data_IF_375902027154
#
_entry.id   IF_375902027154
#
_cell.length_a   1.000
_cell.length_b   1.000
_cell.length_c   1.000
_cell.angle_alpha   90.00
_cell.angle_beta   90.00
_cell.angle_gamma   90.00
#
_symmetry.space_group_name_H-M   'P 1'
#
loop_
_entity.id
_entity.type
_entity.pdbx_description
1 polymer ?
#
# COMPACT_ATOMS: atom_id res chain seq x y z
N UNK A 1 -14.59 12.68 -0.04
CA UNK A 1 -14.34 11.38 -0.93
C UNK A 1 -15.72 11.14 -1.57
N UNK A 2 -16.00 10.70 -2.62
CA UNK A 2 -17.05 10.33 -3.17
C UNK A 2 -17.59 8.97 -2.53
N UNK A 3 -18.44 9.29 -2.07
CA UNK A 3 -18.89 7.88 -0.99
C UNK A 3 -20.36 7.58 -1.89
N UNK A 4 -19.80 6.50 -3.49
CA UNK A 4 -20.54 6.17 -4.01
C UNK A 4 -21.18 5.06 -3.30
N UNK A 5 -22.51 5.00 -3.30
CA UNK A 5 -23.48 3.72 -2.80
C UNK A 5 -23.05 2.71 -4.28
N UNK A 6 -23.51 1.10 -3.58
CA UNK A 6 -23.57 -0.04 -4.75
C UNK A 6 -24.68 0.42 -5.56
N UNK A 7 -25.66 0.86 -5.51
CA UNK A 7 -26.67 1.16 -6.26
C UNK A 7 -26.42 2.27 -7.21
N UNK A 8 -25.23 3.55 -6.65
CA UNK A 8 -25.68 4.74 -7.61
C UNK A 8 -24.53 3.73 -8.75
N UNK A 9 -23.48 3.21 -8.44
CA UNK A 9 -22.40 2.50 -9.33
C UNK A 9 -23.41 1.59 -10.34
N UNK A 10 -24.32 0.79 -9.44
CA UNK A 10 -25.25 0.16 -10.74
C UNK A 10 -26.04 0.64 -11.55
N UNK A 11 -26.71 1.65 -11.19
CA UNK A 11 -27.49 2.54 -11.88
C UNK A 11 -26.48 3.35 -13.10
N UNK A 12 -25.26 3.77 -12.70
CA UNK A 12 -24.44 4.75 -13.57
C UNK A 12 -23.76 3.73 -14.49
N UNK A 13 -23.38 2.36 -14.35
CA UNK A 13 -23.16 1.57 -15.01
C UNK A 13 -23.70 0.78 -16.05
N UNK A 14 -25.12 0.43 -15.49
CA UNK A 14 -26.29 0.20 -16.29
C UNK A 14 -26.10 -1.61 -16.11
N UNK A 15 -25.60 -2.00 -14.76
CA UNK A 15 -25.11 -3.45 -14.24
C UNK A 15 -25.98 -3.55 -13.05
N UNK A 16 -26.16 -5.00 -12.80
CA UNK A 16 -26.90 -5.21 -11.52
C UNK A 16 -26.01 -4.67 -10.27
N UNK A 17 -26.40 -4.50 -9.57
CA UNK A 17 -26.28 -4.02 -7.70
C UNK A 17 -25.12 -5.52 -7.19
N UNK A 18 -25.39 -6.89 -7.40
CA UNK A 18 -24.51 -8.03 -7.27
C UNK A 18 -23.43 -8.10 -8.17
N UNK A 19 -23.56 -7.57 -9.14
CA UNK A 19 -22.46 -7.65 -10.40
C UNK A 19 -21.19 -6.47 -9.45
N UNK A 20 -21.67 -5.12 -9.07
CA UNK A 20 -21.17 -4.10 -8.37
C UNK A 20 -20.36 -4.73 -7.38
N UNK A 21 -21.10 -5.55 -6.13
CA UNK A 21 -20.96 -6.10 -4.95
C UNK A 21 -19.55 -7.36 -5.38
N UNK A 22 -20.04 -8.42 -6.10
CA UNK A 22 -18.63 -9.56 -6.53
C UNK A 22 -17.41 -8.59 -7.48
N UNK A 23 -17.56 -7.79 -8.24
CA UNK A 23 -16.25 -7.22 -8.60
C UNK A 23 -15.36 -6.52 -7.66
N UNK A 24 -16.29 -5.38 -6.51
CA UNK A 24 -15.29 -4.74 -5.33
C UNK A 24 -14.92 -6.10 -4.58
N UNK A 25 -15.99 -6.90 -4.24
CA UNK A 25 -15.45 -8.40 -3.16
C UNK A 25 -13.86 -9.09 -3.57
N UNK A 26 -14.22 -9.22 -5.05
CA UNK A 26 -12.86 -9.81 -5.66
C UNK A 26 -11.70 -9.17 -6.05
N UNK A 27 -12.27 -7.96 -6.32
CA UNK A 27 -10.87 -7.01 -6.59
C UNK A 27 -10.36 -6.17 -5.19
N UNK A 28 -10.91 -6.85 -4.13
CA UNK A 28 -10.58 -6.34 -2.74
C UNK A 28 -9.46 -7.52 -2.27
N UNK A 29 -9.94 -8.98 -2.52
CA UNK A 29 -9.41 -10.01 -1.99
C UNK A 29 -7.61 -10.13 -3.24
N UNK A 30 -7.87 -9.57 -4.55
CA UNK A 30 -6.59 -9.41 -5.46
C UNK A 30 -5.98 -8.71 -4.90
N UNK A 31 -6.01 -7.10 -4.62
CA UNK A 31 -4.91 -6.52 -4.04
C UNK A 31 -4.69 -7.30 -2.99
N UNK A 32 -5.56 -7.77 -1.84
CA UNK A 32 -4.69 -8.18 -0.49
C UNK A 32 -3.54 -9.46 -0.92
N UNK A 33 -3.63 -10.14 -2.17
CA UNK A 33 -3.37 -11.31 -2.46
C UNK A 33 -2.18 -10.68 -3.23
N UNK A 34 -1.93 -9.63 -3.77
CA UNK A 34 -0.85 -8.76 -4.51
C UNK A 34 0.11 -7.78 -3.27
N UNK A 35 0.04 -7.52 -2.43
CA UNK A 35 0.15 -7.10 -1.05
C UNK A 35 0.46 -8.06 -0.23
N UNK A 36 0.53 -9.28 -0.29
CA UNK A 36 0.70 -10.16 0.24
C UNK A 36 2.30 -11.20 -0.47
N UNK A 37 2.03 -11.16 -1.87
CA UNK A 37 2.96 -11.53 -2.34
C UNK A 37 4.52 -10.30 -2.66
N UNK A 38 3.88 -9.24 -3.33
CA UNK A 38 4.77 -8.31 -3.58
C UNK A 38 5.41 -7.26 -2.14
N UNK A 39 4.65 -7.17 -1.20
CA UNK A 39 5.20 -6.86 -0.03
C UNK A 39 5.00 -4.92 -0.23
N UNK A 40 4.70 -4.22 -1.04
CA UNK A 40 4.92 -2.99 -1.85
C UNK A 40 4.52 -2.35 -0.74
N UNK A 41 3.53 -2.45 -0.38
CA UNK A 41 3.02 -1.18 0.99
C UNK A 41 4.19 -0.90 2.01
N UNK A 42 4.05 -2.41 2.35
CA UNK A 42 4.64 -3.04 3.85
C UNK A 42 6.33 -2.18 3.31
N UNK A 43 6.80 -2.79 2.66
CA UNK A 43 8.15 -2.31 2.13
C UNK A 43 8.19 -0.24 2.60
N UNK A 44 6.98 -0.07 1.63
CA UNK A 44 7.39 1.69 1.54
C UNK A 44 7.36 1.92 3.06
N UNK A 45 6.45 1.46 4.25
CA UNK A 45 6.40 1.96 5.15
C UNK A 45 7.51 1.83 5.88
N UNK A 46 7.96 0.89 5.68
CA UNK A 46 9.77 0.72 6.25
C UNK A 46 10.67 1.43 5.85
N UNK A 47 10.36 1.68 4.53
CA UNK A 47 11.49 2.62 3.85
C UNK A 47 10.88 4.34 4.80
N UNK A 48 10.04 5.10 4.89
CA UNK A 48 9.70 5.96 5.71
C UNK A 48 10.23 5.73 6.73
N UNK A 49 9.68 4.91 7.61
CA UNK A 49 10.78 4.73 8.60
C UNK A 49 12.18 4.97 9.14
N UNK A 50 12.77 4.30 8.19
CA UNK A 50 14.35 3.92 7.76
C UNK A 50 14.78 5.82 7.46
N UNK A 51 13.90 5.96 6.74
CA UNK A 51 14.03 7.91 6.12
C UNK A 51 14.12 8.57 7.53
N UNK A 52 12.94 9.07 8.19
CA UNK A 52 12.66 9.33 9.50
C UNK A 52 13.67 9.06 10.05
N UNK A 53 14.17 7.81 10.58
CA UNK A 53 15.53 7.41 11.75
C UNK A 53 16.68 8.28 11.20
N UNK A 54 17.01 8.08 9.86
CA UNK A 54 18.43 8.88 9.39
C UNK A 54 18.04 10.92 9.26
N UNK A 55 16.96 10.62 9.10
CA UNK A 55 16.60 12.47 9.44
C UNK A 55 17.00 12.81 11.37
N UNK A 56 16.73 12.02 11.85
CA UNK A 56 16.77 12.21 13.59
C UNK A 56 18.90 12.12 13.71
N UNK A 57 19.01 11.00 12.98
CA UNK A 57 20.45 10.48 13.47
C UNK A 57 21.51 11.33 12.35
N UNK A 58 20.98 12.02 11.77
CA UNK A 58 21.92 12.78 10.45
C UNK A 58 23.21 13.21 10.80
N UNK A 59 23.83 12.97 12.24
CA UNK A 59 25.36 13.36 12.61
C UNK A 59 26.03 12.22 13.35
N UNK A 60 25.40 11.19 13.30
CA UNK A 60 25.66 9.76 13.50
C UNK A 60 26.21 8.79 12.01
N UNK A 61 27.29 9.15 11.48
CA UNK A 61 28.08 8.50 10.71
C UNK A 61 27.59 6.97 10.44
N UNK A 62 28.14 6.26 11.50
CA UNK A 62 27.60 4.79 11.64
C UNK A 62 26.64 4.13 11.56
N UNK A 63 25.42 4.55 12.13
CA UNK A 63 24.08 4.57 12.37
C UNK A 63 23.35 4.73 10.42
N UNK A 64 23.78 5.76 10.43
CA UNK A 64 23.27 6.23 8.86
C UNK A 64 23.88 5.08 7.72
N UNK A 65 24.81 4.96 7.50
CA UNK A 65 25.92 3.25 7.03
C UNK A 65 24.96 2.05 6.92
N UNK A 66 24.54 1.56 8.65
CA UNK A 66 23.27 0.81 9.49
C UNK A 66 21.88 0.99 8.27
N UNK A 67 21.67 2.59 8.01
CA UNK A 67 20.40 2.67 7.39
C UNK A 67 20.49 2.61 5.95
N UNK A 68 21.43 2.61 5.36
CA UNK A 68 21.71 2.57 3.83
C UNK A 68 21.62 1.20 3.52
N UNK A 69 22.38 0.56 4.54
CA UNK A 69 22.85 -1.05 4.34
C UNK A 69 20.89 -1.84 4.52
N UNK A 70 20.83 -1.60 5.65
CA UNK A 70 18.73 -1.50 5.42
C UNK A 70 17.90 -1.50 4.64
N UNK A 71 18.49 -0.10 3.97
CA UNK A 71 17.51 0.16 2.57
C UNK A 71 17.97 -0.84 1.49
N UNK A 72 19.51 -1.01 1.22
CA UNK A 72 19.91 -1.86 -0.02
C UNK A 72 18.75 -3.80 0.32
N UNK A 73 19.23 -3.93 1.69
CA UNK A 73 18.60 -5.30 1.79
C UNK A 73 16.88 -5.24 1.85
N UNK A 74 16.37 -4.08 1.58
CA UNK A 74 14.49 -4.03 1.32
C UNK A 74 14.73 -4.55 -0.08
N UNK A 75 15.57 -4.03 -0.89
CA UNK A 75 15.66 -4.67 -2.55
C UNK A 75 15.29 -5.73 -3.15
#
# INVERSE_FOLDING_TARGET
MQDYSLSEIADTFDVSRQAVYDNIRRTGDLVEDYETKLGLYKNFELRQEIYEQMKLNVNDSEKIKQYIQALEDLE
#
